data_IF_934797008811
#
_entry.id   IF_934797008811
#
_cell.length_a   1.000
_cell.length_b   1.000
_cell.length_c   1.000
_cell.angle_alpha   90.00
_cell.angle_beta   90.00
_cell.angle_gamma   90.00
#
_symmetry.space_group_name_H-M   'P 1'
#
loop_
_entity.id
_entity.type
_entity.pdbx_description
1 polymer ?
#
# COMPACT_ATOMS: atom_id res chain seq x y z
N UNK A 1 -32.80 48.79 3.27
CA UNK A 1 -32.35 49.45 1.59
C UNK A 1 -30.75 48.68 2.38
N UNK A 2 -30.37 47.89 1.29
CA UNK A 2 -30.06 47.69 -0.55
C UNK A 2 -29.75 46.47 -0.71
N UNK A 3 -30.50 46.12 -1.68
CA UNK A 3 -30.28 45.21 -2.96
C UNK A 3 -28.19 44.93 -3.25
N UNK A 4 -28.66 43.98 -3.79
CA UNK A 4 -27.24 43.71 -5.00
C UNK A 4 -27.59 42.38 -4.86
N UNK A 5 -28.17 41.02 -5.68
CA UNK A 5 -28.66 41.21 -7.16
C UNK A 5 -27.49 40.30 -7.97
N UNK A 6 -27.75 39.00 -7.65
CA UNK A 6 -27.53 37.92 -8.96
C UNK A 6 -26.42 37.75 -10.03
N UNK A 7 -25.68 36.77 -10.42
CA UNK A 7 -25.62 36.72 -11.76
C UNK A 7 -25.12 34.88 -12.00
N UNK A 8 -26.02 34.46 -12.31
CA UNK A 8 -25.55 33.02 -12.41
C UNK A 8 -25.30 33.11 -14.11
N UNK A 9 -23.96 32.08 -14.91
CA UNK A 9 -24.45 31.92 -16.04
C UNK A 9 -23.99 30.47 -16.01
N UNK A 10 -25.27 29.60 -16.30
CA UNK A 10 -25.18 28.05 -17.34
C UNK A 10 -24.42 28.36 -18.47
N UNK A 11 -23.42 27.37 -18.09
CA UNK A 11 -22.70 26.94 -19.55
C UNK A 11 -23.62 25.45 -19.90
N UNK A 12 -24.61 25.66 -20.66
CA UNK A 12 -25.68 24.41 -21.53
C UNK A 12 -24.05 23.92 -22.45
N UNK A 13 -24.00 22.59 -22.09
CA UNK A 13 -23.21 22.14 -23.14
C UNK A 13 -24.05 20.48 -23.54
N UNK A 14 -24.87 20.18 -24.49
CA UNK A 14 -25.63 18.67 -25.00
C UNK A 14 -24.67 17.77 -25.68
N UNK A 15 -24.69 16.43 -25.63
CA UNK A 15 -24.57 15.56 -26.13
C UNK A 15 -24.17 15.27 -27.52
N UNK A 16 -23.37 14.83 -28.28
CA UNK A 16 -23.69 14.05 -29.65
C UNK A 16 -24.01 12.22 -29.24
N UNK A 17 -24.83 12.41 -30.42
CA UNK A 17 -25.22 10.99 -29.98
C UNK A 17 -24.99 9.91 -31.31
N UNK A 18 -25.36 8.95 -31.41
CA UNK A 18 -24.92 7.63 -32.40
C UNK A 18 -23.04 7.54 -32.90
N UNK A 19 -23.29 5.87 -32.95
CA UNK A 19 -24.09 5.20 -33.12
C UNK A 19 -23.15 3.31 -33.55
N UNK A 20 -23.70 2.39 -33.43
CA UNK A 20 -23.57 1.41 -34.01
C UNK A 20 -22.22 -0.17 -33.99
N UNK A 21 -22.68 -0.93 -32.83
CA UNK A 21 -22.24 -2.17 -33.10
C UNK A 21 -21.12 -2.72 -34.22
N UNK A 22 -20.51 -4.05 -33.46
CA UNK A 22 -20.28 -5.03 -34.17
C UNK A 22 -19.51 -5.78 -33.24
N UNK A 23 -19.84 -6.83 -32.56
CA UNK A 23 -19.35 -8.58 -32.57
C UNK A 23 -17.91 -9.06 -31.79
N UNK A 24 -17.96 -9.17 -30.23
CA UNK A 24 -17.15 -10.40 -30.09
C UNK A 24 -15.55 -10.10 -30.06
N UNK A 25 -15.12 -10.62 -28.97
CA UNK A 25 -14.02 -10.72 -27.71
C UNK A 25 -13.88 -10.03 -26.24
N UNK A 26 -14.12 -11.59 -25.94
CA UNK A 26 -13.47 -11.71 -24.31
C UNK A 26 -12.21 -11.21 -24.42
N UNK A 27 -12.48 -9.91 -23.71
CA UNK A 27 -10.80 -9.36 -22.98
C UNK A 27 -10.70 -8.27 -22.36
N UNK A 28 -9.93 -8.74 -20.73
CA UNK A 28 -9.82 -8.70 -20.11
C UNK A 28 -9.67 -7.24 -20.03
N UNK A 29 -10.46 -6.23 -19.65
CA UNK A 29 -10.21 -4.56 -19.50
C UNK A 29 -9.53 -4.40 -18.53
N UNK A 30 -8.26 -4.34 -18.71
CA UNK A 30 -7.39 -3.27 -17.41
C UNK A 30 -7.79 -1.75 -17.38
N UNK A 31 -8.35 -1.57 -16.58
CA UNK A 31 -9.49 -0.12 -16.02
C UNK A 31 -8.29 0.69 -15.79
N UNK A 32 -8.08 1.39 -16.96
CA UNK A 32 -6.92 2.58 -17.29
C UNK A 32 -7.15 3.38 -15.85
N UNK A 33 -6.82 3.80 -14.84
CA UNK A 33 -7.06 5.17 -13.98
C UNK A 33 -6.57 6.36 -15.15
N UNK A 34 -7.16 7.48 -15.35
CA UNK A 34 -6.40 8.36 -16.36
C UNK A 34 -5.34 9.22 -15.48
N UNK A 35 -3.91 9.20 -16.60
CA UNK A 35 -2.78 9.45 -15.91
C UNK A 35 -3.01 11.11 -15.67
N UNK A 36 -4.11 11.86 -15.60
CA UNK A 36 -3.95 12.97 -15.27
C UNK A 36 -4.61 13.66 -14.17
N UNK A 37 -3.89 13.46 -13.27
CA UNK A 37 -3.88 14.72 -11.81
C UNK A 37 -2.63 15.27 -12.14
N UNK A 38 -2.73 16.63 -12.99
CA UNK A 38 -1.45 17.42 -13.47
C UNK A 38 -2.01 18.81 -12.34
N UNK A 39 -1.03 18.49 -11.18
CA UNK A 39 -0.79 19.29 -10.29
C UNK A 39 -0.02 20.45 -10.92
N UNK A 40 -0.76 21.66 -11.25
CA UNK A 40 -0.25 22.77 -12.12
C UNK A 40 0.68 23.59 -10.80
N UNK A 41 1.95 23.65 -11.26
CA UNK A 41 2.98 24.05 -10.55
C UNK A 41 4.60 23.38 -10.77
N UNK A 42 4.93 23.63 -12.06
CA UNK A 42 6.77 23.68 -12.30
C UNK A 42 6.91 23.39 -13.33
N UNK A 43 6.41 24.61 -14.65
CA UNK A 43 7.40 23.90 -16.27
C UNK A 43 9.18 24.26 -15.60
N UNK A 44 9.68 23.52 -15.77
CA UNK A 44 10.96 23.18 -16.46
C UNK A 44 11.52 21.72 -16.33
N UNK A 45 12.50 22.01 -17.73
CA UNK A 45 13.14 20.93 -18.20
C UNK A 45 12.86 19.44 -18.79
N UNK A 46 12.99 19.65 -20.22
CA UNK A 46 12.83 18.77 -21.52
C UNK A 46 14.31 17.87 -21.40
N UNK A 47 15.32 18.48 -20.49
CA UNK A 47 16.83 18.29 -20.74
C UNK A 47 17.14 16.68 -19.90
N UNK A 48 15.48 16.00 -19.18
CA UNK A 48 15.94 15.24 -18.25
C UNK A 48 16.44 13.49 -18.54
N UNK A 49 15.66 13.20 -19.61
CA UNK A 49 15.56 12.15 -20.54
C UNK A 49 16.70 11.61 -20.94
N UNK A 50 17.30 12.33 -21.44
CA UNK A 50 18.93 11.61 -22.31
C UNK A 50 19.68 11.03 -21.64
N UNK A 51 19.88 12.22 -20.30
CA UNK A 51 21.16 11.37 -19.07
C UNK A 51 20.37 10.40 -18.62
N UNK A 52 19.01 9.64 -18.36
CA UNK A 52 18.54 9.02 -18.02
C UNK A 52 18.85 7.66 -18.17
N UNK A 53 18.66 7.63 -19.38
CA UNK A 53 19.20 6.12 -20.38
C UNK A 53 20.81 6.13 -19.75
N UNK A 54 21.46 6.73 -20.27
CA UNK A 54 23.01 6.71 -19.92
C UNK A 54 23.46 6.13 -18.87
N UNK A 55 23.02 6.34 -17.68
CA UNK A 55 23.08 6.12 -15.97
C UNK A 55 22.57 4.58 -15.80
N UNK A 56 21.78 4.06 -16.44
CA UNK A 56 20.58 2.95 -16.21
C UNK A 56 22.04 1.57 -16.52
N UNK A 57 22.70 1.27 -17.23
CA UNK A 57 23.66 -0.12 -17.67
C UNK A 57 25.18 0.22 -16.56
N UNK A 58 25.47 0.68 -15.70
CA UNK A 58 26.52 1.47 -15.29
C UNK A 58 25.90 1.15 -14.03
N UNK A 59 25.36 1.36 -13.59
CA UNK A 59 24.57 1.81 -12.20
C UNK A 59 24.37 0.44 -11.42
N UNK A 60 23.11 -0.52 -12.58
CA UNK A 60 22.22 -1.78 -12.04
C UNK A 60 23.52 -2.88 -10.75
N UNK A 61 24.47 -2.87 -11.16
CA UNK A 61 25.21 -4.07 -10.05
C UNK A 61 25.28 -3.62 -9.10
N UNK A 62 25.02 -1.74 -8.68
CA UNK A 62 25.53 -0.89 -7.47
C UNK A 62 23.88 -0.96 -6.99
N UNK A 63 22.73 -0.66 -7.70
CA UNK A 63 21.59 -0.54 -7.03
C UNK A 63 21.27 -1.69 -6.37
N UNK A 64 21.80 -3.14 -6.88
CA UNK A 64 21.23 -4.16 -6.56
C UNK A 64 22.44 -4.94 -5.36
N UNK A 65 23.78 -4.55 -5.42
CA UNK A 65 24.16 -4.33 -4.38
C UNK A 65 23.64 -3.46 -3.20
N UNK A 66 23.40 -2.57 -3.41
CA UNK A 66 23.01 -1.65 -2.31
C UNK A 66 21.24 -2.34 -2.11
N UNK A 67 20.43 -2.65 -2.29
CA UNK A 67 19.64 -3.40 -2.07
C UNK A 67 19.52 -4.47 -1.55
N UNK A 68 20.39 -5.45 -1.58
CA UNK A 68 20.71 -6.60 -1.09
C UNK A 68 21.21 -6.31 0.50
N UNK A 69 22.04 -5.60 0.62
CA UNK A 69 22.64 -5.04 2.20
C UNK A 69 21.80 -4.15 2.76
N UNK A 70 21.13 -3.65 1.97
CA UNK A 70 20.14 -2.63 2.99
C UNK A 70 18.85 -3.45 3.22
N UNK A 71 18.55 -4.35 2.64
CA UNK A 71 17.00 -4.69 2.89
C UNK A 71 17.39 -5.68 3.88
N UNK A 72 18.50 -6.51 3.93
CA UNK A 72 18.94 -7.47 4.94
C UNK A 72 19.15 -6.71 6.11
N UNK A 73 19.92 -5.81 6.44
CA UNK A 73 20.09 -4.97 7.28
C UNK A 73 18.88 -4.04 7.86
N UNK A 74 17.94 -4.09 7.09
CA UNK A 74 16.27 -3.37 7.50
C UNK A 74 16.18 -4.42 8.64
N UNK A 75 15.87 -6.09 7.99
CA UNK A 75 15.42 -7.07 8.72
C UNK A 75 15.92 -7.71 10.22
N UNK A 76 17.20 -7.37 9.64
CA UNK A 76 18.49 -8.01 11.11
C UNK A 76 18.19 -6.70 12.33
N UNK A 77 18.40 -5.70 12.07
CA UNK A 77 18.52 -4.44 13.13
C UNK A 77 17.86 -3.17 13.16
N UNK A 78 16.52 -3.15 11.73
CA UNK A 78 15.56 -2.27 11.76
C UNK A 78 15.72 -1.44 10.54
N UNK A 79 14.90 -0.51 10.45
CA UNK A 79 15.33 0.54 9.54
C UNK A 79 16.01 1.66 10.01
N UNK A 80 15.72 2.00 11.29
CA UNK A 80 16.38 3.78 12.02
C UNK A 80 17.76 3.26 12.09
N UNK A 81 18.22 2.14 12.60
CA UNK A 81 19.53 2.25 12.72
C UNK A 81 20.02 1.48 11.61
N UNK A 82 19.82 1.01 10.64
CA UNK A 82 20.55 0.91 9.29
C UNK A 82 21.34 2.42 8.95
N UNK A 83 22.26 2.51 8.48
CA UNK A 83 23.31 3.44 8.09
C UNK A 83 23.89 3.09 7.00
N UNK A 84 23.09 3.45 5.49
CA UNK A 84 23.29 3.08 4.00
C UNK A 84 24.59 2.37 3.34
N UNK A 85 25.52 3.95 3.67
CA UNK A 85 27.10 4.52 2.80
C UNK A 85 27.86 3.44 3.29
N UNK A 86 27.92 3.06 4.77
CA UNK A 86 29.06 2.60 5.31
C UNK A 86 28.87 0.75 5.25
N UNK A 87 27.45 0.48 4.65
CA UNK A 87 27.60 -0.95 4.85
C UNK A 87 27.95 -1.48 3.26
N UNK A 88 27.43 -0.69 2.10
CA UNK A 88 27.23 -1.14 1.23
C UNK A 88 28.17 -1.45 0.35
N UNK A 89 29.61 -0.77 0.79
CA UNK A 89 30.64 -0.55 0.18
C UNK A 89 30.77 0.33 -0.80
N UNK A 90 29.66 1.12 -1.20
CA UNK A 90 29.11 2.25 -2.43
C UNK A 90 29.67 3.36 -1.39
N UNK A 91 30.20 4.40 -2.76
CA UNK A 91 30.41 5.47 -2.46
C UNK A 91 29.35 6.21 -2.29
N UNK A 92 28.80 7.41 -1.56
CA UNK A 92 28.04 8.75 -0.92
C UNK A 92 27.43 9.05 -1.95
N UNK A 93 28.04 9.14 -3.25
CA UNK A 93 28.23 9.61 -4.57
C UNK A 93 27.09 8.76 -5.48
N UNK A 94 27.42 7.75 -5.10
CA UNK A 94 26.35 7.15 -6.33
C UNK A 94 25.19 6.33 -5.63
N UNK A 95 25.71 5.98 -4.38
CA UNK A 95 24.00 6.00 -3.40
C UNK A 95 23.06 7.24 -4.17
N UNK A 96 23.69 8.07 -3.44
CA UNK A 96 22.73 9.31 -4.31
C UNK A 96 22.06 9.38 -5.35
N UNK A 97 23.18 9.19 -6.34
CA UNK A 97 22.42 9.25 -7.88
C UNK A 97 21.72 7.97 -8.23
N UNK A 98 21.83 7.11 -7.23
CA UNK A 98 20.22 5.89 -7.42
C UNK A 98 19.23 6.50 -6.92
N UNK A 99 19.63 6.39 -5.74
CA UNK A 99 18.13 6.68 -4.51
C UNK A 99 17.93 7.88 -4.02
N UNK A 100 19.13 8.95 -3.93
CA UNK A 100 18.35 9.93 -3.42
C UNK A 100 19.03 10.09 -2.12
N UNK A 101 18.20 8.82 -1.32
CA UNK A 101 18.02 8.82 -0.04
C UNK A 101 17.78 7.22 0.64
N UNK A 102 17.94 7.01 1.97
CA UNK A 102 17.33 5.83 2.19
C UNK A 102 15.94 5.50 2.00
N UNK A 103 14.85 6.21 1.73
CA UNK A 103 13.69 6.27 1.56
C UNK A 103 13.49 5.51 0.08
N UNK A 104 14.06 6.03 -0.66
CA UNK A 104 14.25 5.15 -2.38
C UNK A 104 14.61 3.74 -1.92
N UNK A 105 15.42 2.76 -1.22
CA UNK A 105 15.69 1.70 -0.65
C UNK A 105 14.24 1.10 -0.34
N UNK A 106 13.54 1.36 1.09
CA UNK A 106 12.47 1.35 1.50
C UNK A 106 11.25 1.39 0.23
N UNK A 107 11.24 2.14 -0.43
CA UNK A 107 10.38 2.06 -2.13
C UNK A 107 10.45 1.05 -2.77
N UNK A 108 11.38 0.28 -2.73
CA UNK A 108 11.40 -0.85 -3.60
C UNK A 108 11.46 -2.19 -2.88
N UNK A 109 11.38 -2.25 -1.12
CA UNK A 109 11.50 -3.09 -0.46
C UNK A 109 9.52 -3.16 0.05
N UNK A 110 8.83 -1.97 -0.45
CA UNK A 110 7.59 -2.03 0.04
C UNK A 110 6.63 -2.43 -1.23
N UNK A 111 7.71 -1.36 -2.20
CA UNK A 111 6.83 -2.68 -3.27
C UNK A 111 6.99 -3.92 -3.48
N UNK A 112 8.04 -4.54 -3.49
CA UNK A 112 7.91 -5.79 -3.70
C UNK A 112 7.27 -6.61 -1.90
N UNK A 113 6.90 -5.80 -1.40
CA UNK A 113 6.52 -6.45 -0.46
C UNK A 113 4.53 -6.37 -0.03
N UNK A 114 4.01 -5.02 -0.45
CA UNK A 114 2.75 -4.74 -1.10
C UNK A 114 2.36 -5.51 -2.15
N UNK A 115 3.35 -5.96 -3.22
CA UNK A 115 2.19 -6.31 -4.72
C UNK A 115 1.56 -7.53 -4.68
N UNK A 116 1.86 -8.08 -3.77
CA UNK A 116 1.27 -9.72 -3.23
C UNK A 116 0.31 -9.95 -2.16
N UNK A 117 0.25 -9.17 -1.18
CA UNK A 117 -0.46 -8.67 0.15
C UNK A 117 -1.97 -9.17 -0.02
N UNK A 118 -2.59 -8.90 -0.77
CA UNK A 118 -3.97 -9.35 -1.32
C UNK A 118 -4.31 -11.28 -1.58
N UNK A 119 -3.80 -11.29 -2.22
CA UNK A 119 -3.03 -12.68 -3.09
C UNK A 119 -2.73 -13.35 -1.77
N UNK A 120 -2.17 -13.50 -0.83
CA UNK A 120 -1.55 -14.23 0.15
C UNK A 120 -2.68 -14.63 1.20
N UNK A 121 -3.35 -13.14 1.66
CA UNK A 121 -4.26 -13.29 2.21
C UNK A 121 -5.21 -14.30 1.89
N UNK A 122 -5.83 -14.15 0.65
CA UNK A 122 -6.78 -14.91 -0.42
C UNK A 122 -5.94 -16.20 -0.26
N UNK A 123 -5.21 -16.86 -0.34
CA UNK A 123 -4.23 -17.88 -0.27
C UNK A 123 -4.73 -18.64 1.35
N UNK A 124 -4.24 -17.98 2.06
CA UNK A 124 -4.07 -18.43 3.74
C UNK A 124 -5.62 -18.22 4.32
N UNK A 125 -6.50 -17.84 3.85
CA UNK A 125 -7.84 -17.88 4.49
C UNK A 125 -8.76 -18.86 3.23
N UNK A 126 -8.07 -19.22 2.66
CA UNK A 126 -9.21 -20.29 1.48
C UNK A 126 -9.95 -19.56 0.32
N UNK A 127 -10.32 -19.91 -0.53
CA UNK A 127 -10.23 -19.13 -2.32
C UNK A 127 -11.89 -18.88 -2.27
N UNK A 128 -12.34 -19.41 -1.10
CA UNK A 128 -13.87 -19.02 -1.10
C UNK A 128 -14.57 -18.04 0.25
N UNK A 129 -13.62 -17.23 -0.01
CA UNK A 129 -14.17 -16.29 1.80
C UNK A 129 -14.43 -15.28 0.74
N UNK A 130 -15.74 -14.30 1.23
CA UNK A 130 -16.14 -13.07 0.79
C UNK A 130 -15.28 -12.37 1.18
N UNK A 131 -15.28 -11.05 -0.13
CA UNK A 131 -14.17 -10.10 0.19
C UNK A 131 -13.92 -9.17 1.09
N UNK A 132 -14.82 -8.72 1.74
CA UNK A 132 -14.71 -8.24 3.13
C UNK A 132 -14.18 -9.24 4.35
N UNK A 133 -13.88 -10.50 4.18
CA UNK A 133 -13.05 -11.07 4.72
C UNK A 133 -11.69 -11.52 4.99
N UNK A 134 -11.20 -11.24 3.03
CA UNK A 134 -10.12 -11.17 2.90
C UNK A 134 -9.57 -9.57 3.38
N UNK A 135 -10.26 -8.77 3.13
CA UNK A 135 -9.79 -7.41 3.76
C UNK A 135 -9.57 -7.50 5.06
N UNK A 136 -10.43 -8.39 5.73
CA UNK A 136 -10.05 -8.88 7.51
C UNK A 136 -8.77 -9.33 8.04
N UNK A 137 -8.78 -10.78 6.77
CA UNK A 137 -7.45 -11.70 7.57
C UNK A 137 -6.17 -10.74 7.24
N UNK A 138 -6.17 -10.10 5.93
CA UNK A 138 -4.92 -9.43 5.46
C UNK A 138 -4.69 -8.29 6.16
N UNK A 139 -5.52 -7.14 7.09
CA UNK A 139 -5.23 -6.46 8.00
C UNK A 139 -4.74 -7.00 9.24
N UNK A 140 -5.42 -8.12 9.56
CA UNK A 140 -5.10 -8.89 10.82
C UNK A 140 -3.51 -9.46 10.66
N UNK A 141 -3.30 -10.05 9.36
CA UNK A 141 -1.68 -10.37 9.22
C UNK A 141 -0.73 -8.90 9.63
N UNK A 142 -1.28 -7.98 8.78
CA UNK A 142 -0.29 -6.96 8.84
C UNK A 142 -0.11 -6.33 9.89
N UNK A 143 -1.03 -6.01 10.87
CA UNK A 143 -0.99 -6.05 12.54
C UNK A 143 -0.29 -6.71 13.56
N UNK A 144 -0.68 -8.40 12.96
CA UNK A 144 0.03 -9.12 13.44
C UNK A 144 1.73 -9.10 13.67
N UNK A 145 2.17 -9.24 12.22
CA UNK A 145 3.67 -8.90 11.67
C UNK A 145 4.24 -7.68 12.55
N UNK A 146 3.51 -6.99 12.69
CA UNK A 146 3.88 -5.88 13.61
C UNK A 146 4.44 -5.72 14.93
N UNK A 147 3.44 -6.85 15.40
CA UNK A 147 3.65 -7.02 17.24
C UNK A 147 4.68 -8.05 16.65
N UNK A 148 4.76 -9.51 16.17
CA UNK A 148 5.85 -10.28 16.25
C UNK A 148 7.26 -9.91 16.06
N UNK A 149 7.28 -9.26 15.05
CA UNK A 149 9.00 -8.33 14.77
C UNK A 149 9.22 -7.11 14.84
N UNK A 150 9.86 -6.47 15.73
CA UNK A 150 10.04 -5.37 15.62
C UNK A 150 10.73 -4.14 14.55
N UNK A 151 11.65 -4.98 13.87
CA UNK A 151 12.46 -4.12 13.12
C UNK A 151 11.09 -4.18 11.39
N UNK A 152 10.27 -5.64 11.47
CA UNK A 152 8.73 -5.11 10.33
C UNK A 152 8.49 -4.07 10.83
N UNK A 153 7.64 -4.37 12.10
CA UNK A 153 7.19 -2.60 12.81
C UNK A 153 7.63 -1.47 12.70
N UNK A 154 8.99 -1.25 12.59
CA UNK A 154 9.88 0.04 11.82
C UNK A 154 9.67 -0.26 10.38
N UNK A 155 9.56 -0.70 9.83
CA UNK A 155 9.68 -0.75 8.14
C UNK A 155 7.93 -0.46 8.03
N UNK A 156 6.85 -0.89 8.44
CA UNK A 156 5.71 -0.75 7.89
C UNK A 156 5.29 0.89 8.68
N UNK A 157 5.90 1.46 9.84
CA UNK A 157 5.50 2.41 10.20
C UNK A 157 6.16 3.65 9.46
N UNK A 158 7.90 3.12 8.81
CA UNK A 158 8.41 4.25 7.73
C UNK A 158 7.98 4.21 6.35
N UNK A 159 7.28 2.81 6.15
CA UNK A 159 6.66 2.57 4.49
C UNK A 159 5.27 3.52 4.41
N UNK A 160 4.58 3.52 5.78
CA UNK A 160 3.10 4.70 5.86
C UNK A 160 3.14 5.71 6.10
N UNK A 161 4.94 6.35 6.59
CA UNK A 161 5.34 7.79 6.36
C UNK A 161 5.67 8.48 5.42
N UNK A 162 7.13 7.74 4.68
CA UNK A 162 7.79 8.15 3.46
C UNK A 162 6.94 8.04 2.14
N UNK A 163 6.67 9.30 1.75
CA UNK A 163 6.19 9.90 0.67
C UNK A 163 6.19 8.69 -0.61
N UNK A 164 7.51 8.37 -0.97
CA UNK A 164 7.36 7.27 -2.03
C UNK A 164 6.47 6.30 -2.22
N UNK A 165 7.13 5.60 -0.79
CA UNK A 165 6.18 4.26 -0.24
C UNK A 165 4.91 4.57 -0.12
N UNK A 166 4.64 5.33 0.74
CA UNK A 166 3.31 5.63 0.96
C UNK A 166 2.09 5.84 -0.55
N UNK A 167 2.51 6.56 -1.20
CA UNK A 167 2.05 7.19 -2.10
C UNK A 167 1.65 5.52 -3.21
N UNK A 168 2.69 4.40 -3.10
CA UNK A 168 2.62 3.36 -3.72
C UNK A 168 1.28 2.66 -2.73
N UNK A 169 1.52 2.46 -1.50
CA UNK A 169 0.39 1.54 -0.73
C UNK A 169 -0.76 2.30 -0.80
N UNK A 170 -1.24 3.42 -0.84
CA UNK A 170 -2.60 3.96 -1.32
C UNK A 170 -2.95 3.83 -2.50
N UNK A 171 -2.23 3.95 -3.66
CA UNK A 171 -2.76 3.98 -4.86
C UNK A 171 -2.88 2.18 -4.96
N UNK A 172 -2.04 0.96 -4.18
CA UNK A 172 -2.43 -0.45 -4.46
C UNK A 172 -3.87 -0.81 -3.69
N UNK A 173 -3.27 -0.21 -2.75
CA UNK A 173 -4.69 -0.67 -1.27
C UNK A 173 -6.09 -0.08 -2.21
N UNK A 174 -6.28 1.09 -2.63
CA UNK A 174 -7.46 1.73 -3.22
C UNK A 174 -7.92 0.74 -4.11
N UNK A 175 -7.11 0.46 -5.21
CA UNK A 175 -7.68 -0.71 -5.97
C UNK A 175 -8.40 -1.26 -5.49
N UNK A 176 -7.73 -2.26 -4.42
CA UNK A 176 -8.57 -4.05 -3.80
C UNK A 176 -9.68 -2.97 -3.44
N UNK A 177 -9.13 -1.87 -2.22
CA UNK A 177 -10.51 -1.85 -1.44
C UNK A 177 -11.99 -1.28 -2.35
N UNK A 178 -11.70 -0.50 -3.36
CA UNK A 178 -12.83 -0.36 -4.42
C UNK A 178 -13.94 -1.25 -5.14
N UNK A 179 -12.26 -2.72 -5.40
CA UNK A 179 -12.88 -3.96 -5.54
C UNK A 179 -13.83 -4.48 -4.37
N UNK A 180 -13.15 -4.64 -3.36
CA UNK A 180 -13.52 -5.32 -2.23
C UNK A 180 -14.96 -4.64 -1.51
N UNK A 181 -15.11 -3.32 -1.58
CA UNK A 181 -16.28 -2.50 -1.00
C UNK A 181 -16.99 -1.58 -1.43
N UNK A 182 -16.70 -1.50 -3.29
CA UNK A 182 -17.84 -0.98 -4.17
C UNK A 182 -18.29 -1.00 -4.23
N UNK A 183 -19.48 -2.13 -3.93
CA UNK A 183 -20.97 -2.94 -3.77
C UNK A 183 -21.44 -2.44 -3.13
N UNK A 184 -20.80 -1.71 -1.34
CA UNK A 184 -21.65 -1.00 -0.40
C UNK A 184 -21.64 0.31 -0.59
N UNK A 185 -21.02 0.93 -1.60
CA UNK A 185 -20.95 2.17 -1.70
C UNK A 185 -21.31 2.44 -3.28
N UNK A 186 -22.31 2.14 -4.21
CA UNK A 186 -22.20 2.31 -5.30
C UNK A 186 -22.17 3.68 -6.23
N UNK A 187 -22.32 5.06 -5.13
CA UNK A 187 -22.28 5.66 -5.58
C UNK A 187 -20.51 6.79 -5.66
N UNK A 188 -19.61 6.00 -4.83
CA UNK A 188 -18.23 6.27 -4.94
C UNK A 188 -17.51 5.64 -6.01
N UNK A 189 -16.81 6.68 -6.57
CA UNK A 189 -15.54 6.35 -7.57
C UNK A 189 -14.67 5.53 -7.09
N UNK A 190 -13.65 5.51 -7.65
CA UNK A 190 -12.25 4.29 -7.13
C UNK A 190 -11.44 5.19 -7.26
N UNK A 191 -11.36 7.31 -7.00
CA UNK A 191 -10.71 8.06 -6.67
C UNK A 191 -11.46 8.35 -5.16
N UNK A 192 -12.26 7.72 -5.01
CA UNK A 192 -13.32 8.39 -3.31
C UNK A 192 -12.67 7.46 -2.49
N UNK A 193 -12.02 5.80 -3.10
CA UNK A 193 -11.99 5.09 -2.69
C UNK A 193 -10.21 5.50 -1.80
N UNK A 194 -9.45 6.12 -3.03
CA UNK A 194 -8.02 6.69 -2.44
C UNK A 194 -8.49 7.46 -1.78
N UNK A 195 -9.28 8.02 -1.72
CA UNK A 195 -9.59 9.25 -0.57
C UNK A 195 -9.30 8.37 0.66
N UNK A 196 -10.68 8.23 0.99
CA UNK A 196 -10.67 6.77 2.42
C UNK A 196 -9.62 6.25 2.68
N UNK A 197 -8.80 5.38 1.88
CA UNK A 197 -7.46 4.45 1.99
C UNK A 197 -6.35 5.86 2.82
N UNK A 198 -6.31 6.97 2.69
CA UNK A 198 -5.67 8.33 3.16
C UNK A 198 -5.89 8.10 4.91
N UNK A 199 -7.08 7.87 5.40
CA UNK A 199 -8.04 7.71 6.85
C UNK A 199 -7.70 6.25 7.29
N UNK A 200 -7.80 5.33 6.42
CA UNK A 200 -8.08 3.88 7.20
C UNK A 200 -6.23 4.15 6.97
N UNK A 201 -5.44 3.54 6.59
CA UNK A 201 -4.03 3.98 6.27
C UNK A 201 -3.32 4.51 7.53
N UNK A 202 -3.71 5.99 7.56
CA UNK A 202 -3.60 6.70 8.54
C UNK A 202 -3.49 5.96 10.54
N UNK A 203 -5.16 5.42 10.08
CA UNK A 203 -5.40 4.93 11.40
C UNK A 203 -4.44 3.48 11.64
N UNK A 204 -4.39 2.41 10.83
CA UNK A 204 -3.28 1.46 10.60
C UNK A 204 -2.10 1.62 11.12
N UNK A 205 -1.30 2.81 10.30
CA UNK A 205 -0.47 3.25 10.99
C UNK A 205 -0.25 3.71 12.46
N UNK A 206 -1.07 4.10 12.78
CA UNK A 206 -0.98 4.98 14.09
C UNK A 206 -1.23 3.38 14.78
N UNK A 207 -2.09 2.23 14.87
CA UNK A 207 -2.19 1.39 15.56
C UNK A 207 -0.92 0.01 15.57
N UNK A 208 -0.16 0.17 14.35
CA UNK A 208 0.83 -0.60 14.18
C UNK A 208 1.95 0.02 15.14
N UNK A 209 1.94 1.56 15.21
CA UNK A 209 2.82 2.33 15.71
C UNK A 209 2.97 2.27 17.32
N UNK A 210 1.64 1.90 17.87
CA UNK A 210 1.58 1.36 19.23
C UNK A 210 1.73 -0.18 19.79
N UNK A 211 2.63 -0.48 20.11
CA UNK A 211 2.94 -1.91 20.75
C UNK A 211 1.51 -2.43 21.50
N UNK A 212 1.43 -3.83 21.62
CA UNK A 212 0.48 -4.84 22.52
C UNK A 212 0.68 -4.53 23.75
N UNK A 213 -0.22 -4.20 24.92
CA UNK A 213 0.44 -4.46 26.27
C UNK A 213 -0.89 -5.16 27.02
N UNK A 214 -0.97 -4.50 28.07
CA UNK A 214 -2.07 -5.51 28.85
C UNK A 214 -3.38 -4.72 28.71
N UNK A 215 -3.55 -3.53 28.23
CA UNK A 215 -4.95 -2.92 28.26
C UNK A 215 -4.83 -2.84 26.67
N UNK A 216 -4.23 -2.86 25.69
CA UNK A 216 -4.18 -3.05 24.53
C UNK A 216 -3.53 -4.28 23.43
N UNK A 217 -4.39 -5.52 24.26
CA UNK A 217 -3.92 -6.65 23.15
C UNK A 217 -4.25 -7.13 22.27
N UNK A 218 -4.03 -7.53 21.35
CA UNK A 218 -3.71 -7.93 19.53
C UNK A 218 -5.60 -8.00 19.38
N UNK A 219 -5.88 -9.19 20.02
CA UNK A 219 -7.83 -9.26 19.30
C UNK A 219 -8.10 -7.93 19.89
N UNK A 220 -8.19 -7.45 21.06
CA UNK A 220 -8.58 -5.91 21.21
C UNK A 220 -8.47 -4.93 20.16
N UNK A 221 -6.61 -4.96 19.88
CA UNK A 221 -6.26 -4.00 18.56
C UNK A 221 -7.11 -4.28 16.99
N UNK A 222 -7.52 -5.80 16.73
CA UNK A 222 -8.06 -5.84 15.59
C UNK A 222 -9.40 -5.83 15.81
N UNK A 223 -10.13 -5.59 16.56
CA UNK A 223 -11.26 -5.39 16.64
C UNK A 223 -11.95 -3.89 16.71
N UNK A 224 -10.58 -3.13 17.29
CA UNK A 224 -11.50 -2.02 17.48
C UNK A 224 -10.87 -1.39 16.08
N UNK A 225 -9.56 -1.68 15.33
CA UNK A 225 -9.22 -1.07 14.33
C UNK A 225 -10.58 -1.68 12.97
N UNK A 226 -10.85 -2.93 13.06
CA UNK A 226 -11.77 -3.52 11.84
C UNK A 226 -13.32 -2.76 11.93
N UNK A 227 -13.47 -2.85 13.29
CA UNK A 227 -14.76 -2.17 13.66
C UNK A 227 -14.85 -0.94 12.74
N UNK A 228 -13.80 0.14 13.17
CA UNK A 228 -13.59 1.71 12.46
C UNK A 228 -13.53 1.53 11.06
N UNK A 229 -12.76 0.98 10.77
CA UNK A 229 -12.68 0.29 9.22
C UNK A 229 -13.83 0.18 8.17
N UNK A 230 -13.91 -0.99 8.72
CA UNK A 230 -15.59 -1.38 7.95
C UNK A 230 -16.76 -0.63 8.12
N UNK A 231 -17.00 -0.21 9.34
CA UNK A 231 -17.92 1.17 9.23
C UNK A 231 -17.93 2.27 8.31
N UNK A 232 -16.14 2.29 8.33
CA UNK A 232 -15.94 3.60 7.46
C UNK A 232 -16.03 3.45 5.58
N UNK A 233 -16.68 1.96 5.33
CA UNK A 233 -16.82 1.20 3.75
C UNK A 233 -18.27 0.43 4.09
N UNK A 234 -18.94 1.48 5.07
CA UNK A 234 -20.24 0.87 5.24
C UNK A 234 -20.68 -0.38 4.95
N UNK A 235 -20.06 -1.55 5.80
CA UNK A 235 -20.23 -2.61 5.98
C UNK A 235 -21.44 -3.12 6.38
N UNK A 236 -22.41 -3.33 6.63
CA UNK A 236 -23.53 -3.63 7.80
C UNK A 236 -23.02 -4.41 9.39
N UNK A 237 -23.48 -4.09 10.54
CA UNK A 237 -23.26 -3.76 11.61
C UNK A 237 -23.09 -5.47 11.51
N UNK A 238 -23.83 -6.56 11.29
CA UNK A 238 -24.10 -7.71 12.08
C UNK A 238 -23.36 -8.24 10.76
N UNK A 239 -23.01 -7.53 9.39
CA UNK A 239 -22.01 -8.92 8.91
C UNK A 239 -20.32 -8.32 9.48
N UNK A 240 -20.13 -7.19 9.71
CA UNK A 240 -19.19 -7.00 10.67
C UNK A 240 -18.69 -7.63 12.09
N UNK A 241 -19.72 -7.93 13.06
CA UNK A 241 -19.41 -8.46 13.77
C UNK A 241 -19.42 -10.01 13.70
N UNK A 242 -19.76 -10.94 12.61
CA UNK A 242 -19.46 -12.07 12.03
C UNK A 242 -18.40 -12.08 11.40
N UNK A 243 -17.48 -10.65 10.48
CA UNK A 243 -16.23 -10.63 10.50
C UNK A 243 -15.06 -10.65 11.57
N UNK A 244 -15.55 -10.00 12.53
CA UNK A 244 -14.83 -9.54 13.92
C UNK A 244 -14.64 -11.07 14.31
N UNK A 245 -15.68 -11.88 14.82
CA UNK A 245 -15.82 -13.09 15.46
C UNK A 245 -15.22 -13.99 14.55
N UNK A 246 -15.37 -14.46 13.37
CA UNK A 246 -14.04 -14.67 12.12
C UNK A 246 -12.55 -14.60 12.51
N UNK A 247 -12.30 -13.71 12.73
CA UNK A 247 -10.90 -13.41 13.23
C UNK A 247 -10.17 -13.76 14.57
N UNK A 248 -11.50 -13.38 15.59
CA UNK A 248 -11.10 -13.86 16.33
C UNK A 248 -11.42 -15.72 16.65
N UNK A 249 -12.14 -16.11 15.85
CA UNK A 249 -11.81 -17.76 16.11
C UNK A 249 -10.61 -18.23 14.98
N UNK A 250 -9.93 -17.43 14.71
CA UNK A 250 -8.42 -17.59 13.68
C UNK A 250 -7.35 -17.43 14.58
N UNK A 251 -6.41 -18.55 14.62
CA UNK A 251 -5.14 -18.79 15.11
C UNK A 251 -4.01 -17.82 14.47
N UNK A 252 -4.61 -16.21 14.46
CA UNK A 252 -3.83 -15.19 13.38
C UNK A 252 -2.45 -15.35 13.73
N UNK A 253 -1.81 -16.11 15.09
CA UNK A 253 -0.91 -15.79 15.36
C UNK A 253 0.45 -16.23 14.51
N UNK A 254 -0.04 -17.84 14.69
CA UNK A 254 0.71 -18.94 13.61
C UNK A 254 0.65 -18.37 11.94
N UNK A 255 -0.81 -18.33 11.90
CA UNK A 255 -0.81 -17.85 10.31
C UNK A 255 -0.25 -16.55 9.99
N UNK A 256 0.44 -15.60 10.87
CA UNK A 256 1.39 -14.65 10.56
C UNK A 256 2.57 -14.85 10.65
N UNK A 257 2.96 -16.07 11.64
CA UNK A 257 4.35 -16.15 11.92
C UNK A 257 5.02 -17.40 10.13
N UNK A 258 3.67 -17.85 9.87
CA UNK A 258 3.98 -18.61 8.30
C UNK A 258 4.30 -17.41 7.08
N UNK A 259 3.59 -16.30 7.61
CA UNK A 259 3.56 -15.57 6.20
C UNK A 259 4.98 -14.68 6.47
N UNK A 260 5.10 -14.58 7.70
CA UNK A 260 6.41 -13.76 8.26
C UNK A 260 7.95 -14.72 7.32
N UNK A 261 7.68 -15.74 7.84
CA UNK A 261 8.81 -17.14 7.28
C UNK A 261 8.58 -16.94 5.83
N UNK A 262 7.71 -17.04 5.26
CA UNK A 262 8.01 -17.11 3.78
C UNK A 262 8.02 -15.58 2.95
N UNK A 263 7.48 -14.58 3.76
CA UNK A 263 8.31 -13.04 3.67
C UNK A 263 10.01 -12.79 3.52
N UNK A 264 9.99 -13.31 4.41
CA UNK A 264 11.64 -13.16 4.75
C UNK A 264 12.70 -14.06 3.47
N UNK A 265 11.73 -15.53 3.36
CA UNK A 265 12.55 -16.38 2.45
C UNK A 265 12.29 -15.66 0.87
N UNK A 266 11.32 -15.11 0.75
CA UNK A 266 11.04 -14.56 -0.75
C UNK A 266 11.79 -13.04 -1.10
N UNK A 267 11.76 -12.17 0.39
CA UNK A 267 12.99 -11.17 0.23
C UNK A 267 14.53 -11.66 0.28
N UNK A 268 15.14 -12.58 0.79
CA UNK A 268 16.17 -12.94 0.86
C UNK A 268 16.31 -13.75 -0.37
N UNK A 269 15.29 -14.04 -1.25
CA UNK A 269 15.67 -14.59 -2.81
C UNK A 269 15.59 -13.55 -4.07
N UNK A 270 14.85 -12.63 -3.78
CA UNK A 270 14.44 -11.62 -4.58
C UNK A 270 15.25 -10.72 -4.71
N UNK A 271 16.52 -9.78 -3.30
CA UNK A 271 17.55 -9.35 -3.12
C UNK A 271 18.95 -9.79 -2.80
N UNK A 272 18.85 -11.52 -3.14
CA UNK A 272 19.86 -11.98 -3.18
C UNK A 272 20.83 -12.47 -1.81
N UNK A 273 20.35 -12.28 -0.39
CA UNK A 273 21.25 -12.47 0.93
C UNK A 273 20.70 -13.49 1.09
N UNK A 274 21.06 -14.19 2.47
CA UNK A 274 21.06 -15.42 3.37
C UNK A 274 20.66 -14.49 4.84
N UNK A 275 19.44 -15.48 4.93
CA UNK A 275 19.60 -14.97 6.19
C UNK A 275 19.67 -15.68 7.49
#
# INVERSE_FOLDING_TARGET
MSQISEHSEFCNISPPLTAQSAAGGQGCERLAFPAEVCYNGCKKNVRRDVVLIAITNASLPSKKRILTVCVKLFLEQGYKKTTVVQQSSVSNSIFQNIFRAKDGVLAELVEFMFSNQFATARSMAGAQLPPAYVYAVETAIQMTLTELNENLREIYIEAYTQKEASDYIFRETAKELYQIFGSYQPELTAQDFFFMELGSAGIMRAYMAHPCDEELTLEKKLQMFLTMSLRSYHVPEDEIQKIIAFIGGMDIRTVSERVMHELFKALAMRFEFTL
#
